data_IF_776170480252
#
_entry.id   IF_776170480252
#
_cell.length_a   1.000
_cell.length_b   1.000
_cell.length_c   1.000
_cell.angle_alpha   90.00
_cell.angle_beta   90.00
_cell.angle_gamma   90.00
#
_symmetry.space_group_name_H-M   'P 1'
#
loop_
_entity.id
_entity.type
_entity.pdbx_description
1 polymer ?
#
# COMPACT_ATOMS: atom_id res chain seq x y z
N UNK A 1 1.94 -21.83 -5.43
CA UNK A 1 1.18 -20.65 -5.25
C UNK A 1 1.73 -19.13 -5.93
N UNK A 2 0.56 -18.27 -6.76
CA UNK A 2 1.10 -16.95 -6.89
C UNK A 2 1.92 -16.53 -6.83
N UNK A 3 3.29 -15.79 -7.23
CA UNK A 3 4.24 -15.41 -6.61
C UNK A 3 4.12 -14.01 -6.16
N UNK A 4 2.80 -13.84 -6.67
CA UNK A 4 2.52 -11.96 -6.19
C UNK A 4 1.87 -11.81 -4.75
N UNK A 5 1.61 -13.05 -4.23
CA UNK A 5 1.15 -12.31 -2.62
C UNK A 5 2.55 -12.44 -1.84
N UNK A 6 3.47 -13.38 -1.90
CA UNK A 6 4.79 -13.44 -0.93
C UNK A 6 4.90 -12.22 -1.36
N UNK A 7 4.77 -11.75 -2.32
CA UNK A 7 5.69 -10.18 -2.62
C UNK A 7 5.30 -8.88 -1.66
N UNK A 8 3.32 -9.29 -2.05
CA UNK A 8 2.92 -8.02 -1.23
C UNK A 8 3.03 -8.17 0.20
N UNK A 9 2.95 -9.25 1.03
CA UNK A 9 3.83 -9.70 2.46
C UNK A 9 4.80 -9.39 2.65
N UNK A 10 5.98 -8.94 1.74
CA UNK A 10 7.16 -8.58 1.86
C UNK A 10 7.01 -7.27 1.87
N UNK A 11 6.68 -6.18 0.82
CA UNK A 11 6.44 -5.28 0.93
C UNK A 11 5.62 -4.59 2.14
N UNK A 12 4.50 -5.40 2.53
CA UNK A 12 3.68 -4.31 3.78
C UNK A 12 5.05 -4.91 5.07
N UNK A 13 5.75 -6.16 5.11
CA UNK A 13 6.70 -5.98 6.33
C UNK A 13 8.01 -4.79 6.01
N UNK A 14 8.25 -4.51 4.85
CA UNK A 14 8.80 -3.56 4.70
C UNK A 14 9.26 -2.16 4.87
N UNK A 15 7.36 -2.26 4.52
CA UNK A 15 6.68 -0.83 5.40
C UNK A 15 6.79 -0.37 6.40
N UNK A 16 6.21 -1.49 7.36
CA UNK A 16 6.43 -1.57 8.62
C UNK A 16 7.78 -1.34 9.59
N UNK A 17 8.29 -1.85 8.71
CA UNK A 17 10.13 -2.05 9.09
C UNK A 17 10.28 -0.56 9.21
N UNK A 18 10.39 0.14 8.00
CA UNK A 18 10.96 1.34 7.51
C UNK A 18 10.29 2.95 8.08
N UNK A 19 8.95 2.12 8.80
CA UNK A 19 8.04 3.34 9.49
C UNK A 19 8.46 3.41 10.58
N UNK A 20 9.05 2.21 10.97
CA UNK A 20 9.76 2.21 13.30
C UNK A 20 11.20 2.78 12.40
N UNK A 21 11.10 4.43 13.03
CA UNK A 21 12.41 4.88 13.39
C UNK A 21 13.11 4.84 14.58
N UNK A 22 12.49 4.07 15.62
CA UNK A 22 13.42 3.81 17.06
C UNK A 22 14.28 2.83 16.15
N UNK A 23 14.35 1.94 15.68
CA UNK A 23 15.28 0.64 15.24
C UNK A 23 16.01 1.46 13.77
N UNK A 24 17.30 0.94 13.43
CA UNK A 24 17.89 1.21 12.13
C UNK A 24 17.83 -0.52 11.69
N UNK A 25 17.90 0.16 10.04
CA UNK A 25 17.49 -1.21 9.34
C UNK A 25 18.81 -1.54 8.29
N UNK A 26 18.83 -2.67 8.63
CA UNK A 26 19.81 -2.88 7.52
C UNK A 26 18.98 -4.09 6.43
N UNK A 27 20.14 -4.43 5.49
CA UNK A 27 19.43 -4.93 4.92
C UNK A 27 19.34 -6.62 5.10
N UNK A 28 20.16 -7.11 5.62
CA UNK A 28 19.89 -8.19 6.36
C UNK A 28 18.59 -8.39 7.31
N UNK A 29 18.38 -7.37 8.35
CA UNK A 29 17.41 -6.94 9.19
C UNK A 29 16.05 -7.30 8.66
N UNK A 30 15.93 -6.83 7.33
CA UNK A 30 14.90 -6.50 6.52
C UNK A 30 14.75 -8.38 5.72
N UNK A 31 15.56 -8.74 5.50
CA UNK A 31 15.61 -10.08 4.96
C UNK A 31 15.00 -11.03 6.39
N UNK A 32 15.72 -10.83 7.52
CA UNK A 32 14.89 -11.57 8.72
C UNK A 32 13.62 -11.05 8.53
N UNK A 33 13.23 -9.98 8.96
CA UNK A 33 11.50 -9.70 8.98
C UNK A 33 10.80 -10.47 7.74
N UNK A 34 11.23 -9.83 6.52
CA UNK A 34 10.21 -10.91 5.34
C UNK A 34 9.94 -12.32 5.64
N UNK A 35 11.59 -12.48 6.16
CA UNK A 35 11.01 -14.56 5.95
C UNK A 35 10.82 -14.85 7.13
N UNK A 36 10.52 -14.40 8.49
CA UNK A 36 9.33 -14.53 9.59
C UNK A 36 7.77 -13.83 9.05
N UNK A 37 7.76 -12.97 8.24
CA UNK A 37 6.24 -12.76 7.92
C UNK A 37 5.89 -13.47 7.33
N UNK A 38 6.70 -13.98 5.76
CA UNK A 38 6.62 -15.20 5.24
C UNK A 38 6.21 -16.65 5.70
N UNK A 39 6.94 -17.03 7.22
CA UNK A 39 6.74 -18.13 7.83
C UNK A 39 5.21 -18.18 8.86
N UNK A 40 5.21 -16.63 9.02
CA UNK A 40 4.19 -16.61 9.97
C UNK A 40 2.84 -16.77 9.40
N UNK A 41 2.55 -15.84 8.33
CA UNK A 41 1.60 -15.48 7.03
C UNK A 41 1.23 -17.08 6.59
N UNK A 42 2.04 -18.08 6.08
CA UNK A 42 2.04 -19.15 4.81
C UNK A 42 2.85 -20.31 4.70
N UNK A 43 3.66 -20.12 6.30
CA UNK A 43 4.08 -21.08 6.64
C UNK A 43 5.44 -21.87 5.77
N UNK A 44 5.86 -20.41 5.37
CA UNK A 44 6.78 -20.62 4.14
C UNK A 44 8.66 -20.87 4.75
N UNK A 45 9.50 -21.82 5.69
CA UNK A 45 10.49 -21.85 5.99
C UNK A 45 11.61 -21.79 5.64
N UNK A 46 11.75 -21.44 3.96
CA UNK A 46 12.75 -21.34 3.27
C UNK A 46 13.12 -19.76 3.40
N UNK A 47 12.43 -19.46 3.92
CA UNK A 47 12.53 -17.60 3.87
C UNK A 47 12.45 -16.71 2.08
N UNK A 48 13.74 -15.34 2.64
CA UNK A 48 13.99 -15.22 1.28
C UNK A 48 15.39 -14.73 1.77
N UNK A 49 16.24 -14.31 0.24
CA UNK A 49 17.25 -13.94 0.37
C UNK A 49 17.75 -12.31 -0.29
N UNK A 50 18.95 -11.89 0.58
CA UNK A 50 18.84 -10.33 0.02
C UNK A 50 18.80 -10.04 -0.77
N UNK A 51 19.06 -10.98 -2.34
CA UNK A 51 19.03 -10.04 -3.73
C UNK A 51 17.17 -10.23 -4.12
N UNK A 52 16.28 -11.05 -3.06
CA UNK A 52 14.94 -10.89 -2.93
C UNK A 52 14.03 -9.73 -2.68
N UNK A 53 14.86 -9.31 -1.33
CA UNK A 53 14.40 -7.62 -1.05
C UNK A 53 14.85 -6.60 -1.00
N UNK A 54 16.02 -6.45 -2.03
CA UNK A 54 16.91 -5.24 -2.48
C UNK A 54 15.57 -5.55 -3.95
N UNK A 55 15.04 -6.36 -4.79
CA UNK A 55 14.29 -6.39 -5.99
C UNK A 55 12.91 -5.80 -5.53
N UNK A 56 12.51 -6.24 -4.21
CA UNK A 56 11.23 -5.72 -3.85
C UNK A 56 11.45 -3.97 -3.24
N UNK A 57 12.47 -3.62 -2.57
CA UNK A 57 12.48 -2.28 -2.56
C UNK A 57 12.91 -1.79 -3.66
N UNK A 58 13.52 -1.87 -4.57
CA UNK A 58 13.54 -1.52 -6.28
C UNK A 58 12.04 -0.82 -7.06
N UNK A 59 11.46 -1.93 -6.61
CA UNK A 59 9.74 -2.19 -7.22
C UNK A 59 9.27 -1.19 -6.27
N UNK A 60 9.31 -0.92 -5.02
CA UNK A 60 8.87 -0.10 -3.89
C UNK A 60 9.10 1.38 -4.25
N UNK A 61 10.59 1.51 -4.67
CA UNK A 61 11.05 2.98 -5.08
C UNK A 61 10.42 2.81 -6.81
N UNK A 62 9.85 2.40 -7.12
CA UNK A 62 9.46 3.09 -8.65
C UNK A 62 8.18 3.07 -8.50
N UNK A 63 7.30 3.54 -10.31
CA UNK A 63 6.18 3.68 -10.02
C UNK A 63 5.33 2.75 -10.79
N UNK A 64 5.67 1.57 -10.67
CA UNK A 64 5.31 -0.01 -11.22
C UNK A 64 3.98 -0.25 -10.40
N UNK A 65 4.15 0.09 -8.90
CA UNK A 65 2.61 -0.38 -8.38
C UNK A 65 2.09 1.00 -7.94
N UNK A 66 2.63 2.08 -8.15
CA UNK A 66 2.07 3.78 -7.72
C UNK A 66 2.75 3.73 -6.12
N UNK A 67 3.47 3.26 -5.79
CA UNK A 67 3.96 3.30 -3.94
C UNK A 67 4.82 4.63 -4.44
N UNK A 68 6.09 4.36 -5.37
CA UNK A 68 6.91 5.56 -5.28
C UNK A 68 7.20 6.01 -4.15
N UNK A 69 7.84 4.77 -2.97
CA UNK A 69 8.74 4.76 -1.92
C UNK A 69 9.73 5.38 -1.97
N UNK A 70 9.50 6.55 -0.72
CA UNK A 70 11.04 7.54 -0.68
C UNK A 70 11.74 6.84 0.09
N UNK A 71 12.09 5.96 -0.45
CA UNK A 71 13.31 5.03 0.61
C UNK A 71 14.58 5.17 0.08
N UNK A 72 15.31 5.77 1.53
CA UNK A 72 16.92 5.98 1.23
C UNK A 72 17.54 5.15 1.58
N UNK A 73 19.13 5.11 1.71
CA UNK A 73 20.05 4.60 2.10
C UNK A 73 21.11 5.59 2.92
N UNK A 74 21.25 5.55 4.16
CA UNK A 74 21.89 5.99 5.06
C UNK A 74 23.24 5.62 5.84
N UNK A 75 23.80 6.52 6.00
CA UNK A 75 25.30 5.21 6.71
C UNK A 75 25.68 4.35 6.17
N UNK A 76 25.42 4.33 4.56
CA UNK A 76 26.04 3.23 3.88
C UNK A 76 24.87 2.09 3.86
N UNK A 77 24.54 2.05 5.41
CA UNK A 77 23.93 0.52 5.39
C UNK A 77 22.73 0.50 5.61
N UNK A 78 21.88 1.45 5.86
CA UNK A 78 20.69 1.64 6.78
C UNK A 78 19.52 2.18 6.37
N UNK A 79 18.40 1.76 6.28
CA UNK A 79 17.53 1.97 5.42
C UNK A 79 16.16 2.51 5.94
N UNK A 80 15.87 3.80 5.51
CA UNK A 80 14.41 4.27 6.33
C UNK A 80 13.48 5.21 5.10
N UNK A 81 12.54 5.26 5.24
CA UNK A 81 12.01 6.47 4.70
C UNK A 81 12.25 7.72 4.73
N UNK A 82 12.34 8.45 3.73
CA UNK A 82 13.05 9.95 3.46
C UNK A 82 11.92 10.49 4.14
N UNK A 83 10.75 10.37 3.65
CA UNK A 83 9.68 11.28 4.57
C UNK A 83 8.88 10.05 5.80
N UNK A 84 8.97 10.83 6.89
CA UNK A 84 8.44 10.00 8.41
C UNK A 84 7.36 9.64 7.99
N UNK A 85 6.32 10.25 7.25
CA UNK A 85 4.97 10.10 7.26
C UNK A 85 4.42 9.41 6.10
N UNK A 86 5.48 9.15 5.27
CA UNK A 86 5.29 7.87 4.21
C UNK A 86 4.71 6.94 4.78
N UNK A 87 3.83 6.33 4.12
CA UNK A 87 3.36 4.26 4.05
C UNK A 87 2.68 4.02 2.82
N UNK A 88 3.01 2.74 2.15
CA UNK A 88 2.40 2.50 1.30
C UNK A 88 1.08 2.06 1.49
N UNK A 89 0.60 1.78 2.84
CA UNK A 89 -0.61 1.49 3.38
C UNK A 89 -1.71 2.71 3.78
N UNK A 90 -0.80 4.30 4.27
CA UNK A 90 -1.47 4.93 3.70
C UNK A 90 -1.64 5.79 2.50
N UNK A 91 -2.29 5.31 1.43
CA UNK A 91 -2.24 5.92 0.54
C UNK A 91 -3.19 7.40 0.80
N UNK A 92 -2.63 8.84 1.06
CA UNK A 92 -3.34 9.73 0.77
C UNK A 92 -3.93 10.07 -0.49
N UNK A 93 -5.37 10.36 -0.63
CA UNK A 93 -6.25 10.67 -1.62
C UNK A 93 -5.73 11.77 -2.42
N UNK A 94 -4.88 11.84 -2.93
CA UNK A 94 -4.59 13.47 -4.01
C UNK A 94 -5.59 14.17 -3.25
N UNK A 95 -5.15 15.62 -3.46
CA UNK A 95 -6.31 16.50 -3.18
C UNK A 95 -7.37 16.37 -4.78
N UNK A 96 -6.55 16.26 -6.04
CA UNK A 96 -7.32 15.72 -7.52
C UNK A 96 -8.12 14.86 -7.12
N UNK A 97 -7.74 13.21 -6.54
CA UNK A 97 -8.74 12.30 -6.22
C UNK A 97 -10.06 12.29 -5.71
N UNK A 98 -9.62 13.09 -4.68
CA UNK A 98 -10.69 14.02 -3.74
C UNK A 98 -11.95 14.50 -4.07
N UNK A 99 -11.02 15.64 -5.33
CA UNK A 99 -12.28 16.29 -5.93
C UNK A 99 -12.70 15.31 -7.49
N UNK A 100 -11.93 14.42 -7.85
CA UNK A 100 -13.23 13.38 -8.87
C UNK A 100 -13.93 13.14 -8.37
N UNK A 101 -13.52 12.10 -6.81
CA UNK A 101 -14.78 11.54 -5.81
C UNK A 101 -15.56 12.22 -5.52
N UNK A 102 -15.79 13.26 -5.38
CA UNK A 102 -16.45 14.85 -5.08
C UNK A 102 -17.35 15.10 -6.14
N UNK A 103 -16.49 14.52 -7.59
CA UNK A 103 -17.29 14.98 -8.77
C UNK A 103 -18.50 14.34 -9.03
N UNK A 104 -17.68 12.72 -8.63
CA UNK A 104 -18.41 11.24 -9.02
C UNK A 104 -19.34 11.24 -8.12
N UNK A 105 -19.55 11.67 -6.89
CA UNK A 105 -20.93 11.26 -5.99
C UNK A 105 -22.36 12.59 -6.57
N UNK A 106 -21.72 13.58 -6.67
CA UNK A 106 -22.50 14.53 -7.15
C UNK A 106 -23.30 13.95 -8.52
N UNK A 107 -22.77 13.70 -9.56
CA UNK A 107 -23.13 12.80 -10.84
C UNK A 107 -23.94 11.77 -10.57
N UNK A 108 -23.52 11.06 -9.15
CA UNK A 108 -24.44 9.91 -9.36
C UNK A 108 -25.59 10.19 -8.67
N UNK A 109 -26.08 11.40 -7.72
CA UNK A 109 -27.03 12.08 -6.81
C UNK A 109 -27.55 12.45 -8.21
N UNK A 110 -27.43 13.22 -9.09
CA UNK A 110 -28.16 13.71 -10.50
C UNK A 110 -28.46 12.56 -11.11
N UNK A 111 -27.89 11.62 -11.08
CA UNK A 111 -28.21 10.63 -11.91
C UNK A 111 -29.42 9.55 -11.52
N UNK A 112 -30.14 9.67 -10.06
CA UNK A 112 -31.26 9.14 -9.36
C UNK A 112 -32.34 9.20 -10.34
N UNK A 113 -32.66 10.17 -11.47
CA UNK A 113 -33.44 9.48 -12.86
C UNK A 113 -32.90 8.31 -13.69
N UNK A 114 -33.68 6.83 -13.24
CA UNK A 114 -33.93 6.11 -14.02
C UNK A 114 -34.75 5.15 -13.42
N UNK A 115 -35.98 4.29 -13.81
CA UNK A 115 -37.03 3.64 -13.38
C UNK A 115 -36.60 2.28 -13.34
N UNK A 116 -35.37 1.90 -12.81
CA UNK A 116 -35.25 0.46 -12.05
C UNK A 116 -33.99 0.43 -10.80
N UNK A 117 -35.35 -0.38 -9.86
CA UNK A 117 -34.50 -0.03 -8.56
C UNK A 117 -33.32 -0.81 -8.09
N UNK A 118 -32.99 -1.68 -9.28
CA UNK A 118 -31.39 -2.55 -9.01
C UNK A 118 -30.49 -1.45 -9.13
N UNK A 119 -30.80 -0.93 -10.23
CA UNK A 119 -29.71 0.28 -10.55
C UNK A 119 -29.19 1.48 -9.21
N UNK A 120 -30.71 1.61 -8.46
CA UNK A 120 -31.30 2.92 -7.69
C UNK A 120 -29.89 2.10 -6.75
N UNK A 121 -29.75 0.99 -6.08
CA UNK A 121 -29.69 0.27 -4.91
C UNK A 121 -27.89 -0.23 -5.65
N UNK A 122 -27.26 -0.39 -6.40
CA UNK A 122 -25.95 -0.01 -6.69
C UNK A 122 -25.47 1.29 -6.92
N UNK A 123 -25.94 2.19 -7.09
CA UNK A 123 -25.45 3.37 -7.04
C UNK A 123 -25.69 4.22 -5.79
N UNK A 124 -26.30 3.55 -5.14
CA UNK A 124 -26.69 4.26 -3.36
C UNK A 124 -24.67 2.88 -3.16
N UNK A 125 -24.72 1.92 -3.36
CA UNK A 125 -23.73 1.22 -2.26
C UNK A 125 -22.27 1.47 -2.95
N UNK A 126 -22.04 2.25 -4.50
CA UNK A 126 -21.32 2.77 -4.58
C UNK A 126 -20.83 4.26 -4.06
N UNK A 127 -22.08 4.98 -3.74
CA UNK A 127 -21.88 6.17 -3.10
C UNK A 127 -21.39 5.94 -1.95
N UNK A 128 -21.92 5.14 -1.09
CA UNK A 128 -21.38 4.79 0.40
C UNK A 128 -19.91 4.35 0.71
N UNK A 129 -19.74 3.67 -0.47
CA UNK A 129 -18.22 3.16 -0.40
C UNK A 129 -16.85 4.17 -0.97
N UNK A 130 -17.32 4.90 -1.44
CA UNK A 130 -16.97 6.21 -2.17
C UNK A 130 -16.84 7.54 -0.73
N UNK A 131 -17.99 7.76 -0.24
CA UNK A 131 -17.70 8.47 0.85
C UNK A 131 -17.39 7.93 2.22
N UNK A 132 -16.79 6.34 2.04
CA UNK A 132 -16.55 5.67 2.76
C UNK A 132 -14.91 6.17 2.65
N UNK A 133 -14.19 5.99 1.79
CA UNK A 133 -12.82 6.27 1.40
C UNK A 133 -12.70 7.86 1.40
N UNK A 134 -13.28 8.28 1.86
CA UNK A 134 -12.91 10.26 2.03
C UNK A 134 -13.19 11.03 3.26
N UNK A 135 -13.75 9.75 4.22
CA UNK A 135 -14.00 10.27 5.34
C UNK A 135 -12.23 9.56 6.05
N UNK A 136 -11.73 8.46 5.65
CA UNK A 136 -10.27 8.14 6.07
C UNK A 136 -9.33 9.31 5.38
N UNK A 137 -9.55 10.30 5.04
CA UNK A 137 -8.13 11.01 5.06
C UNK A 137 -8.32 12.49 5.69
#
# INVERSE_FOLDING_TARGET
>A
MPANKNALIRYKTIDNCLRNRYRRWTLDDLVEACSDALYDMEGITKGVCARTVQMDIQIMRSDKLGYNAPIEVYDRIYYRYADPDYSITEMPLSIEDCKLIKKAIILLENKKDKNNEDTIQVLNKVQDRLKSILNFV
#
